data_IF_750682416688
#
_entry.id   IF_750682416688
#
_cell.length_a   1.000
_cell.length_b   1.000
_cell.length_c   1.000
_cell.angle_alpha   90.00
_cell.angle_beta   90.00
_cell.angle_gamma   90.00
#
_symmetry.space_group_name_H-M   'P 1'
#
loop_
_entity.id
_entity.type
_entity.pdbx_description
1 polymer ?
#
# COMPACT_ATOMS: atom_id res chain seq x y z
N UNK A 1 -5.54 41.31 -31.42
CA UNK A 1 -5.98 41.06 -30.17
C UNK A 1 -5.61 39.36 -29.96
N UNK A 2 -4.54 38.22 -29.69
CA UNK A 2 -4.42 37.66 -29.13
C UNK A 2 -3.75 37.32 -28.43
N UNK A 3 -4.26 36.52 -26.70
CA UNK A 3 -3.56 37.13 -25.35
C UNK A 3 -4.06 35.32 -25.44
N UNK A 4 -2.61 34.84 -25.31
CA UNK A 4 -1.99 33.41 -24.81
C UNK A 4 -2.28 33.38 -23.39
N UNK A 5 -2.90 32.44 -22.73
CA UNK A 5 -2.88 31.28 -21.52
C UNK A 5 -1.72 30.73 -21.65
N UNK A 6 -0.86 31.09 -20.38
CA UNK A 6 0.30 30.29 -20.68
C UNK A 6 -0.15 29.29 -19.56
N UNK A 7 0.01 28.07 -20.48
CA UNK A 7 0.40 26.48 -19.25
C UNK A 7 1.19 26.34 -18.23
N UNK A 8 1.04 26.59 -17.36
CA UNK A 8 2.41 26.29 -16.24
C UNK A 8 2.92 24.88 -16.32
N UNK A 9 3.57 24.60 -16.12
CA UNK A 9 4.64 22.93 -16.25
C UNK A 9 4.76 23.11 -14.96
N UNK A 10 4.22 22.59 -14.17
CA UNK A 10 4.67 21.72 -12.61
C UNK A 10 4.33 20.58 -12.23
N UNK A 11 4.01 19.41 -13.14
CA UNK A 11 4.42 17.88 -12.83
C UNK A 11 5.65 16.98 -13.89
N UNK A 12 6.65 17.01 -13.14
CA UNK A 12 7.41 15.86 -13.91
C UNK A 12 8.00 15.05 -13.21
N UNK A 13 8.09 15.13 -11.74
CA UNK A 13 8.42 14.67 -10.25
C UNK A 13 7.47 14.09 -9.13
N UNK A 14 6.70 13.62 -9.28
CA UNK A 14 6.05 12.86 -7.58
C UNK A 14 6.10 11.21 -7.57
N UNK A 15 6.93 10.70 -8.32
CA UNK A 15 7.16 9.55 -7.87
C UNK A 15 8.58 8.95 -8.67
N UNK A 16 9.38 9.24 -8.19
CA UNK A 16 10.91 9.26 -8.59
C UNK A 16 11.95 8.61 -7.25
N UNK A 17 11.05 7.71 -6.36
CA UNK A 17 12.50 7.04 -5.49
C UNK A 17 11.67 5.95 -4.82
N UNK A 18 11.86 4.94 -5.83
CA UNK A 18 11.37 3.42 -5.74
C UNK A 18 12.72 2.87 -5.98
N UNK A 19 13.56 2.17 -5.69
CA UNK A 19 14.44 0.71 -6.11
C UNK A 19 14.97 1.16 -7.19
N UNK A 20 16.58 1.40 -6.99
CA UNK A 20 17.71 1.02 -8.05
C UNK A 20 18.13 -0.23 -7.66
N UNK A 21 17.64 -1.57 -7.96
CA UNK A 21 18.22 -2.66 -8.16
C UNK A 21 19.56 -2.63 -9.08
N UNK A 22 20.34 -2.61 -8.35
CA UNK A 22 22.06 -2.42 -9.06
C UNK A 22 21.89 -4.27 -9.05
N UNK A 23 21.98 -4.15 -10.71
CA UNK A 23 22.69 -5.90 -10.87
C UNK A 23 24.12 -5.71 -10.73
N UNK A 24 24.51 -7.19 -10.34
CA UNK A 24 25.74 -7.21 -10.17
C UNK A 24 25.90 -8.78 -10.38
N UNK A 25 26.88 -9.05 -11.15
CA UNK A 25 27.43 -10.42 -12.35
C UNK A 25 28.15 -11.44 -11.03
N UNK A 26 27.39 -12.79 -11.09
CA UNK A 26 28.14 -13.64 -10.40
C UNK A 26 29.51 -14.33 -10.74
N UNK A 27 30.47 -13.68 -9.73
CA UNK A 27 31.78 -14.30 -9.75
C UNK A 27 31.91 -15.82 -9.22
N UNK A 28 32.95 -16.44 -9.59
CA UNK A 28 33.01 -18.12 -8.99
C UNK A 28 33.26 -18.32 -7.57
N UNK A 29 32.70 -19.26 -7.24
CA UNK A 29 33.26 -20.01 -6.10
C UNK A 29 34.55 -20.48 -5.66
N UNK A 30 35.09 -20.53 -4.21
CA UNK A 30 36.43 -21.05 -4.12
C UNK A 30 35.97 -21.82 -3.03
N UNK A 31 36.28 -23.26 -3.07
CA UNK A 31 36.32 -24.21 -2.17
C UNK A 31 37.71 -23.99 -0.92
N UNK A 32 37.46 -24.61 -0.25
CA UNK A 32 38.55 -24.86 0.55
C UNK A 32 38.27 -25.84 2.12
N UNK A 33 39.30 -26.57 2.11
CA UNK A 33 39.21 -28.13 2.80
C UNK A 33 38.80 -28.22 4.46
N UNK A 34 37.74 -28.75 4.85
CA UNK A 34 38.43 -29.57 6.28
C UNK A 34 39.42 -29.77 6.74
N UNK A 35 39.61 -29.57 8.16
CA UNK A 35 40.14 -30.43 9.28
C UNK A 35 39.23 -29.95 10.59
N UNK A 36 39.31 -30.11 12.00
CA UNK A 36 39.50 -31.33 12.72
C UNK A 36 39.32 -31.91 14.22
N UNK A 37 38.47 -32.08 14.85
CA UNK A 37 38.59 -32.41 16.15
C UNK A 37 38.43 -31.24 17.44
N UNK A 38 37.48 -31.43 18.49
CA UNK A 38 37.59 -30.62 19.29
C UNK A 38 36.29 -30.46 20.49
N UNK A 39 35.93 -31.81 21.13
CA UNK A 39 35.02 -32.03 22.17
C UNK A 39 34.70 -31.04 23.11
N UNK A 40 33.91 -30.19 23.59
CA UNK A 40 34.08 -29.75 25.17
C UNK A 40 32.46 -29.06 24.65
N UNK A 41 31.17 -29.71 25.49
CA UNK A 41 30.17 -28.64 25.58
C UNK A 41 29.92 -27.89 26.70
N UNK A 42 29.83 -26.97 25.77
CA UNK A 42 29.51 -25.21 26.60
C UNK A 42 28.10 -25.09 26.68
N UNK A 43 27.65 -24.97 28.02
CA UNK A 43 26.16 -24.58 28.00
C UNK A 43 25.82 -23.15 27.25
N UNK A 44 24.83 -23.45 26.53
CA UNK A 44 24.07 -23.14 25.79
C UNK A 44 23.35 -21.30 26.37
N UNK A 45 24.19 -20.67 26.01
CA UNK A 45 23.87 -19.25 26.17
C UNK A 45 22.64 -19.02 25.79
N UNK A 46 21.45 -18.61 26.64
CA UNK A 46 20.54 -18.23 25.68
C UNK A 46 20.31 -16.94 25.29
N UNK A 47 20.04 -16.91 24.13
CA UNK A 47 19.90 -15.50 23.19
C UNK A 47 18.37 -14.81 23.94
N UNK A 48 19.06 -13.71 24.89
CA UNK A 48 17.86 -13.42 25.48
C UNK A 48 16.92 -12.69 24.41
N UNK A 49 16.21 -12.92 23.85
CA UNK A 49 15.11 -12.61 22.90
C UNK A 49 14.85 -11.04 22.91
N UNK A 50 15.74 -10.33 22.71
CA UNK A 50 15.67 -9.03 22.20
C UNK A 50 14.59 -8.24 22.28
N UNK A 51 13.52 -7.92 22.79
CA UNK A 51 12.35 -7.40 22.95
C UNK A 51 12.61 -6.63 21.85
N UNK A 52 11.81 -6.60 20.74
CA UNK A 52 11.84 -5.90 19.85
C UNK A 52 10.80 -4.89 20.42
N UNK A 53 11.78 -3.66 20.28
CA UNK A 53 10.50 -2.39 20.71
C UNK A 53 9.61 -2.36 19.96
N UNK A 54 8.33 -1.93 20.76
CA UNK A 54 6.89 -1.77 19.81
C UNK A 54 6.89 -0.80 19.06
N UNK A 55 6.78 -1.10 17.58
CA UNK A 55 6.37 -0.81 16.00
C UNK A 55 5.83 1.18 16.04
N UNK A 56 6.79 1.87 16.26
CA UNK A 56 6.19 3.65 16.15
C UNK A 56 5.94 3.77 14.85
N UNK A 57 4.07 3.96 14.89
CA UNK A 57 4.06 4.85 13.80
C UNK A 57 3.84 6.18 14.26
N UNK A 58 4.60 7.28 13.31
CA UNK A 58 4.80 8.64 13.54
C UNK A 58 3.20 9.00 13.17
N UNK A 59 2.58 10.32 13.56
CA UNK A 59 1.09 10.85 13.28
C UNK A 59 1.34 11.21 11.54
N UNK A 60 -0.14 10.93 10.83
CA UNK A 60 -0.33 10.99 9.65
C UNK A 60 -0.27 12.50 9.16
N UNK A 61 -0.19 12.61 7.80
CA UNK A 61 -0.21 13.99 7.20
C UNK A 61 -1.88 14.33 6.83
N UNK A 62 -2.26 14.98 7.49
CA UNK A 62 -3.59 15.21 7.62
C UNK A 62 -4.17 16.42 6.85
N UNK A 63 -4.85 16.42 5.09
CA UNK A 63 -5.33 17.84 4.48
C UNK A 63 -6.71 17.58 4.72
N UNK A 64 -6.95 19.04 5.31
CA UNK A 64 -8.33 18.63 5.93
C UNK A 64 -9.50 18.85 4.79
N UNK A 65 -10.81 18.75 5.14
CA UNK A 65 -11.62 18.82 4.64
C UNK A 65 -12.24 20.72 4.35
N UNK A 66 -12.95 20.99 2.66
CA UNK A 66 -12.69 22.42 2.75
C UNK A 66 -14.15 22.74 3.01
N UNK A 67 -14.97 21.82 3.55
CA UNK A 67 -16.39 22.03 3.97
C UNK A 67 -16.76 20.90 5.02
N UNK A 68 -17.92 21.12 5.41
CA UNK A 68 -18.58 20.12 6.10
C UNK A 68 -17.79 18.68 6.14
N UNK A 69 -17.06 17.81 7.00
CA UNK A 69 -16.31 16.64 7.05
C UNK A 69 -17.30 15.83 7.10
N UNK A 70 -18.00 14.89 6.10
CA UNK A 70 -18.80 13.54 6.05
C UNK A 70 -18.14 12.50 5.39
N UNK A 71 -16.77 12.56 4.72
CA UNK A 71 -15.92 11.35 4.19
C UNK A 71 -14.26 11.84 4.56
N UNK A 72 -13.83 10.24 4.75
CA UNK A 72 -12.39 10.20 4.64
C UNK A 72 -11.72 9.34 3.71
N UNK A 73 -10.17 9.79 3.18
CA UNK A 73 -9.88 9.07 2.49
C UNK A 73 -8.29 8.65 3.25
N UNK A 74 -8.26 7.49 3.30
CA UNK A 74 -7.39 6.91 3.95
C UNK A 74 -5.83 6.42 2.72
N UNK A 75 -4.95 7.06 2.40
CA UNK A 75 -3.88 7.09 1.26
C UNK A 75 -2.76 6.38 1.85
N UNK A 76 -2.60 5.09 1.76
CA UNK A 76 -0.56 4.25 1.74
C UNK A 76 0.00 4.37 1.21
N UNK A 77 1.41 4.91 1.20
CA UNK A 77 2.45 4.99 0.69
C UNK A 77 3.05 3.62 0.05
N UNK A 78 4.04 3.91 -0.84
CA UNK A 78 4.75 2.53 -1.35
C UNK A 78 5.67 2.31 -0.63
N UNK A 79 6.62 0.56 -0.46
CA UNK A 79 7.83 0.59 0.54
C UNK A 79 9.07 1.75 0.06
N UNK A 80 9.45 2.32 1.18
CA UNK A 80 10.52 3.48 1.15
C UNK A 80 10.15 4.65 1.30
N UNK A 81 8.97 4.92 0.92
CA UNK A 81 8.63 6.31 0.95
C UNK A 81 7.62 6.88 2.36
N UNK A 82 6.85 7.32 2.12
CA UNK A 82 5.96 8.31 3.56
C UNK A 82 5.27 8.93 3.11
N UNK A 83 4.35 8.93 4.16
CA UNK A 83 3.10 10.02 4.07
C UNK A 83 3.27 11.23 3.72
N UNK A 84 4.50 11.93 3.58
CA UNK A 84 4.93 12.98 3.12
C UNK A 84 4.73 13.21 1.62
N UNK A 85 5.18 12.26 0.59
CA UNK A 85 5.40 11.77 -0.12
C UNK A 85 4.19 11.73 -1.03
N UNK A 86 2.69 11.63 -0.38
CA UNK A 86 1.78 11.05 -1.35
C UNK A 86 0.53 12.55 -0.36
N UNK A 87 0.97 13.12 -0.11
CA UNK A 87 0.09 14.50 0.62
C UNK A 87 -0.63 15.39 -0.70
N UNK A 88 0.57 15.79 -1.05
CA UNK A 88 -0.12 16.37 -2.45
C UNK A 88 -1.40 16.51 -3.20
N UNK A 89 -1.00 14.66 -3.07
CA UNK A 89 -2.72 13.99 -4.03
C UNK A 89 -4.33 14.96 -3.23
N UNK A 90 -3.57 14.87 -1.68
CA UNK A 90 -5.05 15.38 -0.95
C UNK A 90 -5.26 17.07 -1.16
N UNK A 91 -4.35 17.39 -1.24
CA UNK A 91 -4.69 18.85 -1.60
C UNK A 91 -5.28 19.32 -3.44
N UNK A 92 -4.77 18.43 -4.41
CA UNK A 92 -5.08 18.32 -5.89
C UNK A 92 -6.53 17.27 -5.59
N UNK A 93 -6.51 16.76 -4.35
CA UNK A 93 -8.24 16.31 -5.29
C UNK A 93 -9.55 17.10 -3.72
N UNK A 94 -9.07 17.78 -3.05
CA UNK A 94 -9.86 18.62 -2.40
C UNK A 94 -10.81 19.50 -2.75
N UNK A 95 -10.59 20.02 -4.15
CA UNK A 95 -11.45 21.09 -4.62
C UNK A 95 -12.01 20.01 -5.63
N UNK A 96 -12.23 19.22 -5.99
CA UNK A 96 -13.49 18.57 -6.15
C UNK A 96 -14.40 17.80 -5.19
N UNK A 97 -13.52 17.44 -4.38
CA UNK A 97 -14.42 16.13 -3.28
C UNK A 97 -13.94 17.59 -1.81
N UNK A 98 -14.75 18.50 -1.67
CA UNK A 98 -14.60 19.59 -0.41
C UNK A 98 -15.10 18.69 0.81
N UNK A 99 -15.57 17.84 1.25
CA UNK A 99 -16.55 17.25 2.08
C UNK A 99 -15.29 16.38 2.64
N UNK A 100 -14.02 15.31 1.96
CA UNK A 100 -13.25 14.90 2.38
C UNK A 100 -12.33 15.39 2.99
N UNK A 101 -11.48 14.39 3.82
CA UNK A 101 -10.68 14.40 4.36
C UNK A 101 -10.09 13.82 4.07
N UNK A 102 -8.52 13.79 3.68
CA UNK A 102 -7.58 12.96 3.14
C UNK A 102 -6.25 12.56 4.56
N UNK A 103 -6.31 11.46 4.73
CA UNK A 103 -5.10 10.90 5.83
C UNK A 103 -4.03 10.26 5.05
N UNK A 104 -3.10 10.52 5.47
CA UNK A 104 -1.71 9.83 4.38
C UNK A 104 -0.75 9.49 5.60
N UNK A 105 -0.91 8.36 6.33
CA UNK A 105 -0.27 7.33 7.19
C UNK A 105 1.26 7.27 7.02
N UNK A 106 1.95 7.28 7.65
CA UNK A 106 3.85 6.69 7.37
C UNK A 106 3.67 5.11 8.45
N UNK A 107 3.88 4.49 7.43
CA UNK A 107 4.45 3.16 7.88
C UNK A 107 5.99 3.20 8.74
N UNK A 108 5.82 2.27 10.00
CA UNK A 108 7.13 2.49 10.74
C UNK A 108 8.46 1.71 10.04
N UNK A 109 9.47 2.12 10.60
CA UNK A 109 10.70 1.52 10.34
C UNK A 109 10.53 0.13 10.61
N UNK A 110 11.29 -0.38 9.58
CA UNK A 110 11.47 -1.72 9.78
C UNK A 110 12.26 -2.41 8.74
N UNK A 111 13.15 -4.00 9.00
CA UNK A 111 14.00 -4.58 7.63
C UNK A 111 13.24 -4.94 6.87
N UNK A 112 13.55 -4.84 5.76
CA UNK A 112 13.00 -5.34 4.81
C UNK A 112 13.93 -6.65 4.06
N UNK A 113 13.90 -7.68 3.56
CA UNK A 113 14.32 -8.54 3.13
C UNK A 113 14.93 -8.61 1.90
N UNK A 114 14.06 -8.15 0.84
CA UNK A 114 13.88 -8.22 -0.45
C UNK A 114 15.12 -7.03 -0.80
N UNK A 115 15.11 -5.99 0.08
CA UNK A 115 16.59 -4.98 0.27
C UNK A 115 17.53 -5.47 1.20
N UNK A 116 18.19 -6.76 0.88
CA UNK A 116 18.96 -7.17 2.33
C UNK A 116 19.26 -7.06 3.76
N UNK A 117 17.51 -6.26 4.27
CA UNK A 117 17.80 -6.37 5.50
C UNK A 117 17.72 -4.91 5.61
N UNK A 118 18.10 -3.95 4.52
CA UNK A 118 18.00 -2.77 4.38
C UNK A 118 16.60 -2.00 5.86
N UNK A 119 17.04 -1.38 6.92
CA UNK A 119 15.67 -0.88 7.67
C UNK A 119 15.40 0.19 6.58
N UNK A 120 13.78 0.52 6.70
CA UNK A 120 13.33 1.66 5.68
C UNK A 120 11.90 1.60 6.28
N UNK A 121 11.10 2.30 5.55
CA UNK A 121 9.57 2.44 5.92
C UNK A 121 9.52 1.64 5.26
N UNK A 122 8.49 0.56 5.80
CA UNK A 122 7.69 0.00 5.44
C UNK A 122 6.34 -0.64 5.97
N UNK A 123 5.64 -1.45 5.63
CA UNK A 123 4.09 -1.87 6.20
C UNK A 123 4.29 -3.12 6.90
N UNK A 124 5.30 -3.78 5.77
CA UNK A 124 5.38 -5.58 6.22
C UNK A 124 6.90 -5.84 5.85
N UNK A 125 7.33 -6.80 6.29
CA UNK A 125 8.46 -7.32 5.32
C UNK A 125 8.05 -8.30 3.88
N UNK A 126 8.99 -7.93 2.77
CA UNK A 126 8.66 -8.88 1.49
C UNK A 126 9.89 -9.18 1.20
N UNK A 127 10.10 -10.46 1.09
CA UNK A 127 10.99 -11.53 0.91
C UNK A 127 11.56 -11.94 -0.35
N UNK A 128 10.55 -11.81 -1.74
CA UNK A 128 10.47 -11.83 -2.72
C UNK A 128 9.45 -11.19 -3.26
N UNK A 129 9.39 -10.63 -5.12
CA UNK A 129 8.41 -10.66 -5.47
C UNK A 129 8.55 -11.58 -7.57
N UNK A 130 9.43 -12.54 -6.73
CA UNK A 130 9.45 -13.44 -7.81
C UNK A 130 8.49 -14.23 -7.67
N UNK A 131 7.57 -14.82 -6.84
CA UNK A 131 6.64 -15.26 -6.50
C UNK A 131 5.72 -14.56 -5.35
N UNK A 132 4.61 -13.99 -5.87
CA UNK A 132 3.78 -12.85 -4.88
C UNK A 132 3.04 -13.98 -3.55
N UNK A 133 3.04 -15.44 -3.79
CA UNK A 133 2.40 -16.01 -2.31
C UNK A 133 3.14 -17.07 -2.36
N UNK A 134 4.84 -17.37 -1.94
CA UNK A 134 5.38 -18.29 -1.24
C UNK A 134 6.11 -17.95 -0.17
N UNK A 135 6.02 -16.66 0.32
CA UNK A 135 6.44 -16.08 1.58
C UNK A 135 5.70 -14.69 2.20
N UNK A 136 4.79 -14.62 2.12
CA UNK A 136 4.26 -13.79 2.74
C UNK A 136 4.29 -13.40 4.42
N UNK A 137 4.43 -12.40 4.90
CA UNK A 137 4.82 -11.69 6.28
C UNK A 137 3.25 -11.18 6.68
N UNK A 138 2.35 -12.74 7.03
CA UNK A 138 1.39 -12.49 7.46
C UNK A 138 0.62 -12.02 8.54
N UNK A 139 1.91 -12.18 10.00
CA UNK A 139 1.75 -10.84 10.61
C UNK A 139 2.21 -9.98 10.85
N UNK A 140 2.80 -9.20 9.63
CA UNK A 140 3.09 -7.89 9.61
C UNK A 140 1.98 -7.23 8.94
N UNK A 141 1.23 -8.12 7.85
CA UNK A 141 0.13 -7.51 7.09
C UNK A 141 -0.73 -7.43 8.25
N UNK A 142 -1.20 -8.57 9.14
CA UNK A 142 -2.33 -8.13 9.80
C UNK A 142 -1.95 -7.10 11.08
N UNK A 143 -0.35 -6.55 11.01
CA UNK A 143 -0.43 -5.65 12.34
C UNK A 143 -1.11 -4.29 10.91
N UNK A 144 -0.16 -4.52 10.44
CA UNK A 144 -0.46 -2.97 9.39
C UNK A 144 -1.83 -2.51 8.90
N UNK A 145 -2.60 -3.55 8.84
CA UNK A 145 -3.96 -4.23 8.42
C UNK A 145 -4.63 -3.54 10.29
N UNK A 146 -4.26 -3.89 11.18
CA UNK A 146 -4.77 -3.22 12.37
C UNK A 146 -4.53 -1.45 12.82
N UNK A 147 -3.31 -1.16 12.24
CA UNK A 147 -3.08 0.29 12.38
C UNK A 147 -4.07 1.00 11.44
N UNK A 148 -4.11 0.22 10.34
CA UNK A 148 -5.56 0.93 9.35
C UNK A 148 -7.09 1.11 10.14
N UNK A 149 -6.85 -0.05 10.58
CA UNK A 149 -8.25 -0.09 11.60
C UNK A 149 -8.31 0.94 12.56
N UNK A 150 -7.24 1.31 13.47
CA UNK A 150 -7.33 2.14 14.38
C UNK A 150 -7.48 3.50 13.56
N UNK A 151 -7.09 3.80 12.73
CA UNK A 151 -7.40 5.27 11.97
C UNK A 151 -8.87 5.24 11.10
N UNK A 152 -9.64 4.31 10.96
CA UNK A 152 -10.97 4.17 10.26
C UNK A 152 -11.78 4.78 11.86
N UNK A 153 -11.60 4.20 12.49
CA UNK A 153 -12.02 3.83 14.01
C UNK A 153 -11.97 5.21 14.91
N UNK A 154 -10.69 5.99 15.19
CA UNK A 154 -10.63 7.08 15.19
C UNK A 154 -11.32 8.53 14.18
N UNK A 155 -11.26 8.14 12.74
CA UNK A 155 -12.69 8.73 11.89
C UNK A 155 -14.28 8.67 12.27
N UNK A 156 -14.59 7.11 13.09
CA UNK A 156 -15.89 7.31 13.39
C UNK A 156 -16.58 7.87 14.75
N UNK A 157 -15.35 7.99 15.80
CA UNK A 157 -15.65 8.59 16.70
C UNK A 157 -15.48 10.24 16.72
N UNK A 158 -14.91 10.42 15.39
CA UNK A 158 -15.11 12.31 15.28
C UNK A 158 -16.22 11.92 14.43
N UNK A 159 -16.83 11.32 13.97
CA UNK A 159 -18.91 11.51 13.65
C UNK A 159 -18.50 10.81 12.28
N UNK A 160 -17.51 10.51 11.55
CA UNK A 160 -17.20 9.63 10.03
C UNK A 160 -17.99 8.45 10.51
N UNK A 161 -19.08 7.70 9.71
CA UNK A 161 -19.18 6.45 9.64
C UNK A 161 -18.02 5.61 9.09
N UNK A 162 -17.52 4.45 9.09
CA UNK A 162 -16.94 3.54 8.46
C UNK A 162 -17.53 3.19 6.74
N UNK A 163 -18.40 3.69 6.43
CA UNK A 163 -18.97 3.81 5.19
C UNK A 163 -18.97 4.80 4.17
N UNK A 164 -18.34 5.69 5.19
CA UNK A 164 -17.90 7.11 4.44
C UNK A 164 -15.92 6.88 4.24
N UNK A 165 -16.00 6.05 4.95
CA UNK A 165 -14.16 5.77 4.78
C UNK A 165 -14.08 5.05 3.38
N UNK A 166 -12.95 5.49 2.54
CA UNK A 166 -12.25 5.00 1.44
C UNK A 166 -10.60 4.18 1.90
N UNK A 167 -10.48 3.12 1.63
CA UNK A 167 -8.64 2.93 2.09
C UNK A 167 -8.22 3.00 0.70
N UNK A 168 -7.19 3.61 0.30
CA UNK A 168 -6.46 3.40 -0.79
C UNK A 168 -4.61 3.52 -0.65
N UNK A 169 -4.18 2.37 -1.39
CA UNK A 169 -2.79 2.28 -1.65
C UNK A 169 -2.34 1.94 -2.62
N UNK A 170 -0.53 2.58 -2.77
CA UNK A 170 -0.07 2.34 -4.00
C UNK A 170 1.21 1.09 -3.41
N UNK A 171 1.73 -0.12 -4.52
CA UNK A 171 2.38 -0.57 -4.13
C UNK A 171 2.20 -1.52 -2.84
N UNK A 172 3.26 -1.99 -1.83
CA UNK A 172 2.84 -2.53 -0.69
C UNK A 172 2.00 -1.92 0.30
N UNK A 173 1.91 -0.64 0.11
CA UNK A 173 0.44 0.17 0.54
C UNK A 173 -0.56 -0.47 0.08
N UNK A 174 -1.09 -0.60 -0.98
CA UNK A 174 -2.04 -0.79 -1.88
C UNK A 174 -2.33 -2.55 -1.52
N UNK A 175 -1.39 -3.49 -1.16
CA UNK A 175 -1.79 -4.62 -0.66
C UNK A 175 -1.85 -4.68 0.94
N UNK A 176 -1.90 -3.80 1.69
CA UNK A 176 -2.63 -3.32 2.84
C UNK A 176 -3.92 -2.58 2.43
N UNK A 177 -3.95 -1.58 1.79
CA UNK A 177 -5.58 -1.24 1.71
C UNK A 177 -6.11 -2.68 0.89
N UNK A 178 -5.36 -3.89 0.17
CA UNK A 178 -6.92 -4.85 -0.24
C UNK A 178 -6.87 -5.29 1.00
N UNK A 179 -5.83 -5.90 2.01
CA UNK A 179 -6.33 -6.15 3.12
C UNK A 179 -7.58 -5.84 3.61
N UNK A 180 -8.10 -4.53 3.51
CA UNK A 180 -9.24 -4.14 4.49
C UNK A 180 -10.33 -4.62 4.00
N UNK A 181 -10.39 -5.69 3.03
CA UNK A 181 -11.32 -6.52 2.55
C UNK A 181 -11.83 -7.07 3.93
N UNK A 182 -11.19 -7.68 4.35
CA UNK A 182 -10.64 -8.29 5.66
C UNK A 182 -11.39 -7.53 6.78
N UNK A 183 -11.91 -6.59 7.00
CA UNK A 183 -12.36 -5.80 7.67
C UNK A 183 -13.76 -6.15 8.77
N UNK A 184 -14.45 -6.25 9.68
CA UNK A 184 -15.69 -5.97 9.91
C UNK A 184 -16.58 -5.02 9.83
N UNK A 185 -15.53 -3.84 9.44
CA UNK A 185 -16.66 -2.50 9.34
C UNK A 185 -16.58 -2.25 7.62
N UNK A 186 -17.61 -1.85 7.62
CA UNK A 186 -18.06 -1.78 5.80
C UNK A 186 -17.48 -0.59 5.66
N UNK A 187 -16.46 -0.53 4.60
CA UNK A 187 -15.94 0.69 3.81
C UNK A 187 -16.84 0.72 2.75
N UNK A 188 -16.23 2.56 2.36
CA UNK A 188 -17.45 2.86 1.00
C UNK A 188 -16.29 2.65 -0.27
N UNK A 189 -15.28 2.16 0.00
CA UNK A 189 -14.73 1.39 -1.34
C UNK A 189 -12.89 1.74 -0.70
N UNK A 190 -12.30 0.67 -1.35
CA UNK A 190 -10.47 -0.03 -1.45
C UNK A 190 -10.38 0.47 -2.61
N UNK A 191 -9.20 1.31 -2.63
CA UNK A 191 -8.62 1.44 -4.22
C UNK A 191 -6.91 1.04 -3.86
N UNK A 192 -6.22 0.23 -5.03
CA UNK A 192 -5.31 -0.60 -5.45
C UNK A 192 -4.46 -0.44 -6.11
N UNK A 193 -3.34 0.55 -6.00
CA UNK A 193 -2.46 1.28 -7.23
C UNK A 193 -1.48 0.11 -7.34
N UNK A 194 -1.14 -0.84 -8.41
CA UNK A 194 -0.05 -1.12 -8.98
C UNK A 194 0.52 -2.08 -7.87
N UNK A 195 -0.47 -2.68 -7.22
CA UNK A 195 -0.35 -3.88 -6.03
C UNK A 195 -0.94 -5.82 -6.47
N UNK A 196 -0.85 -5.87 -5.07
CA UNK A 196 -1.64 -7.33 -5.15
C UNK A 196 -2.10 -7.76 -4.20
N UNK A 197 -3.03 -8.81 -3.87
CA UNK A 197 -4.14 -9.50 -3.17
C UNK A 197 -3.17 -9.86 -1.98
N UNK A 198 -2.53 -9.77 -1.08
CA UNK A 198 -1.98 -10.95 -0.05
C UNK A 198 -2.74 -11.87 0.65
N UNK A 199 -2.27 -13.18 1.32
CA UNK A 199 -2.71 -14.05 1.42
C UNK A 199 -4.64 -14.31 1.19
N UNK A 200 -3.99 -14.13 -0.73
CA UNK A 200 -5.51 -14.76 -1.19
C UNK A 200 -5.96 -15.95 -1.20
N UNK A 201 -5.44 -16.91 -1.12
CA UNK A 201 -5.47 -18.91 -0.50
C UNK A 201 -6.06 -18.68 0.75
N UNK A 202 -5.90 -17.58 1.91
CA UNK A 202 -6.75 -17.71 3.20
C UNK A 202 -8.12 -17.96 3.05
N UNK A 203 -8.78 -18.02 4.26
CA UNK A 203 -10.40 -18.06 4.19
C UNK A 203 -10.88 -16.54 4.53
N UNK A 204 -12.18 -16.09 4.22
CA UNK A 204 -12.44 -15.02 4.85
C UNK A 204 -11.55 -13.38 4.39
N UNK A 205 -10.96 -13.81 3.17
CA UNK A 205 -10.37 -12.45 2.95
C UNK A 205 -11.30 -11.52 2.08
N UNK A 206 -12.71 -11.63 2.07
CA UNK A 206 -13.65 -10.64 2.22
C UNK A 206 -14.87 -11.03 3.18
N UNK A 207 -14.84 -9.89 4.14
CA UNK A 207 -15.92 -10.19 5.21
C UNK A 207 -17.03 -10.21 5.02
N UNK A 208 -18.60 -10.31 5.37
CA UNK A 208 -19.51 -10.17 5.57
C UNK A 208 -19.78 -8.62 5.40
N UNK A 209 -19.03 -8.08 5.83
CA UNK A 209 -19.47 -6.16 5.84
C UNK A 209 -19.01 -5.56 4.45
N UNK A 210 -18.18 -6.47 3.73
CA UNK A 210 -17.61 -5.81 2.65
C UNK A 210 -17.77 -6.72 1.57
N UNK A 211 -18.63 -7.61 1.51
CA UNK A 211 -18.69 -8.54 0.24
C UNK A 211 -19.57 -7.36 -1.13
N UNK A 212 -20.16 -6.27 -0.61
CA UNK A 212 -20.48 -5.44 -1.83
C UNK A 212 -20.15 -3.98 -1.55
N UNK A 213 -18.46 -4.29 -1.33
CA UNK A 213 -17.65 -3.21 -1.15
C UNK A 213 -16.88 -2.88 -2.61
N UNK A 214 -17.34 -1.43 -3.39
CA UNK A 214 -16.48 -1.43 -4.43
C UNK A 214 -15.07 -1.63 -4.14
N UNK A 215 -14.07 -1.94 -5.14
CA UNK A 215 -12.48 -2.07 -5.11
C UNK A 215 -12.03 -1.72 -6.63
N UNK A 216 -11.41 -0.44 -6.79
CA UNK A 216 -10.96 0.06 -7.62
C UNK A 216 -9.26 -0.74 -8.03
N UNK A 217 -8.94 -1.23 -8.64
CA UNK A 217 -8.02 -1.98 -9.00
C UNK A 217 -7.10 -0.94 -10.06
N UNK A 218 -5.78 -0.18 -10.43
CA UNK A 218 -5.54 0.13 -11.40
C UNK A 218 -3.79 -0.61 -11.41
N UNK A 219 -3.48 -0.88 -12.41
CA UNK A 219 -1.74 -1.17 -12.92
C UNK A 219 -1.31 -0.66 -14.20
N UNK A 220 -0.15 -0.99 -14.19
CA UNK A 220 0.76 0.02 -15.31
C UNK A 220 1.04 -1.32 -15.88
N UNK A 221 0.85 -1.22 -17.32
CA UNK A 221 1.02 -3.01 -18.14
C UNK A 221 2.88 -3.03 -18.55
N UNK A 222 3.70 -1.44 -18.12
CA UNK A 222 5.26 -1.61 -18.13
C UNK A 222 5.37 -1.89 -16.71
N UNK A 223 4.91 -2.57 -15.93
CA UNK A 223 5.55 -2.32 -14.65
C UNK A 223 6.35 -3.58 -14.36
N UNK A 224 7.61 -2.79 -13.94
CA UNK A 224 8.44 -4.02 -14.03
C UNK A 224 8.80 -4.41 -12.63
N UNK A 225 8.32 -3.82 -11.40
CA UNK A 225 8.90 -4.01 -10.14
C UNK A 225 7.24 -5.11 -9.59
N UNK A 226 6.34 -4.50 -9.10
CA UNK A 226 5.16 -5.26 -9.06
C UNK A 226 4.73 -5.87 -10.46
N UNK A 227 4.70 -6.87 -11.12
CA UNK A 227 4.96 -7.26 -12.16
C UNK A 227 3.42 -7.16 -12.85
N UNK A 228 3.02 -6.79 -13.78
CA UNK A 228 1.31 -6.57 -14.36
C UNK A 228 0.56 -7.99 -14.40
N UNK A 229 1.19 -9.30 -14.74
CA UNK A 229 0.60 -10.06 -14.06
C UNK A 229 0.30 -10.58 -12.62
N UNK A 230 0.85 -9.73 -11.89
CA UNK A 230 0.27 -9.76 -10.78
C UNK A 230 -0.82 -8.89 -10.32
N UNK A 231 -1.03 -7.89 -11.23
CA UNK A 231 -1.74 -7.06 -10.75
C UNK A 231 -3.49 -7.86 -11.66
N UNK A 232 -3.35 -8.87 -12.39
CA UNK A 232 -4.26 -9.00 -13.52
C UNK A 232 -4.38 -10.28 -12.59
N UNK A 233 -3.72 -10.69 -11.73
CA UNK A 233 -3.76 -12.14 -10.87
C UNK A 233 -4.70 -11.87 -9.62
N UNK A 234 -4.45 -10.77 -9.25
CA UNK A 234 -5.33 -9.80 -7.90
C UNK A 234 -6.55 -9.62 -8.68
N UNK A 235 -6.82 -8.87 -9.55
CA UNK A 235 -8.53 -8.87 -9.88
C UNK A 235 -8.77 -10.21 -10.33
N UNK A 236 -8.56 -11.23 -10.56
CA UNK A 236 -9.15 -11.96 -11.17
C UNK A 236 -9.27 -13.33 -9.90
N UNK A 237 -8.36 -13.01 -8.31
CA UNK A 237 -8.92 -13.44 -7.37
C UNK A 237 -9.86 -12.72 -6.88
N UNK A 238 -9.93 -11.31 -6.57
CA UNK A 238 -10.90 -10.42 -6.25
C UNK A 238 -12.89 -11.15 -6.35
N UNK A 239 -12.59 -11.10 -7.92
CA UNK A 239 -13.33 -11.59 -8.82
C UNK A 239 -14.07 -13.19 -8.33
N UNK A 240 -12.86 -13.56 -8.19
CA UNK A 240 -13.72 -15.33 -7.82
C UNK A 240 -14.24 -15.12 -6.47
N UNK A 241 -13.90 -14.14 -5.57
CA UNK A 241 -13.86 -14.31 -4.04
C UNK A 241 -15.38 -13.42 -3.97
N UNK A 242 -16.06 -12.77 -5.40
CA UNK A 242 -17.29 -12.54 -4.92
C UNK A 242 -17.20 -10.32 -5.23
N UNK A 243 -16.08 -10.33 -4.64
CA UNK A 243 -15.84 -8.33 -4.86
C UNK A 243 -16.73 -7.70 -5.70
N UNK A 244 -16.98 -6.62 -6.01
CA UNK A 244 -17.12 -5.60 -7.25
C UNK A 244 -15.94 -5.13 -7.06
N UNK A 245 -15.10 -5.47 -7.93
CA UNK A 245 -13.91 -5.26 -8.83
C UNK A 245 -13.44 -5.09 -10.03
N UNK A 246 -13.08 -3.39 -9.87
CA UNK A 246 -12.69 -2.93 -11.49
C UNK A 246 -11.04 -3.01 -11.69
N UNK A 247 -10.57 -3.10 -12.65
CA UNK A 247 -9.60 -3.49 -13.30
C UNK A 247 -9.27 -2.13 -14.36
N UNK A 248 -8.51 -1.32 -14.41
CA UNK A 248 -7.75 -0.33 -14.86
C UNK A 248 -6.52 -0.43 -15.31
N UNK A 249 -6.12 -1.15 -16.80
CA UNK A 249 -4.91 -1.45 -16.91
C UNK A 249 -3.80 0.37 -17.59
N UNK A 250 -2.72 0.67 -17.07
CA UNK A 250 -2.43 1.84 -17.78
C UNK A 250 -1.40 1.75 -18.65
N UNK A 251 -1.74 2.03 -20.14
CA UNK A 251 -1.13 1.82 -20.89
C UNK A 251 0.24 2.34 -21.05
N UNK A 252 1.47 1.33 -21.50
CA UNK A 252 3.07 2.29 -20.91
C UNK A 252 3.40 2.69 -19.61
N UNK A 253 2.66 2.25 -18.65
CA UNK A 253 3.07 2.88 -17.05
C UNK A 253 3.54 1.90 -16.75
N UNK A 254 4.87 2.16 -15.96
CA UNK A 254 5.72 1.14 -14.96
C UNK A 254 5.40 1.57 -14.13
N UNK A 255 6.18 1.18 -12.77
CA UNK A 255 5.85 1.17 -11.16
C UNK A 255 5.99 2.61 -11.04
N UNK A 256 4.44 3.29 -10.60
CA UNK A 256 4.50 4.49 -10.56
C UNK A 256 2.79 5.02 -10.58
N UNK A 257 2.98 6.39 -10.21
CA UNK A 257 1.58 7.19 -9.88
C UNK A 257 1.13 8.24 -11.04
N UNK A 258 0.62 7.94 -12.00
CA UNK A 258 0.23 8.73 -13.08
C UNK A 258 -0.96 9.71 -13.12
N UNK A 259 -0.84 11.00 -13.96
CA UNK A 259 -2.46 11.86 -13.33
C UNK A 259 -3.32 10.85 -14.27
N UNK A 260 -3.75 10.53 -15.16
CA UNK A 260 -4.51 9.90 -15.75
C UNK A 260 -5.13 8.80 -14.87
N UNK A 261 -4.38 8.04 -14.12
CA UNK A 261 -4.79 6.89 -13.19
C UNK A 261 -5.15 7.67 -11.62
N UNK A 262 -4.55 9.01 -11.28
CA UNK A 262 -5.29 9.93 -10.16
C UNK A 262 -6.60 10.12 -10.41
N UNK A 263 -7.01 10.71 -11.58
CA UNK A 263 -8.28 10.90 -12.21
C UNK A 263 -8.99 9.98 -11.81
N UNK A 264 -8.81 8.88 -12.37
CA UNK A 264 -9.59 7.26 -11.90
C UNK A 264 -9.86 7.15 -10.47
N UNK A 265 -9.16 7.48 -10.06
CA UNK A 265 -9.20 7.52 -8.76
C UNK A 265 -10.04 8.56 -7.83
N UNK A 266 -9.72 9.91 -8.22
CA UNK A 266 -10.70 10.74 -7.51
C UNK A 266 -12.46 10.78 -8.42
N UNK A 267 -12.59 10.27 -9.50
CA UNK A 267 -13.88 10.12 -10.21
C UNK A 267 -14.60 8.54 -9.10
N UNK A 268 -13.30 7.65 -8.98
CA UNK A 268 -14.13 6.76 -7.82
C UNK A 268 -14.57 6.74 -6.51
N UNK A 269 -13.35 7.99 -5.77
CA UNK A 269 -14.07 8.75 -4.51
C UNK A 269 -15.29 9.29 -4.71
N UNK A 270 -15.33 10.22 -6.06
CA UNK A 270 -16.71 11.27 -5.99
C UNK A 270 -17.82 9.85 -6.29
N UNK A 271 -17.85 8.83 -6.96
CA UNK A 271 -18.66 7.70 -7.31
C UNK A 271 -19.12 6.90 -5.85
N UNK A 272 -18.52 6.73 -4.62
CA UNK A 272 -18.20 5.89 -3.61
C UNK A 272 -18.66 6.90 -2.50
N UNK A 273 -18.30 8.23 -2.49
CA UNK A 273 -18.47 9.32 -1.41
C UNK A 273 -19.38 10.37 -1.72
N UNK A 274 -20.58 10.36 -2.15
CA UNK A 274 -21.00 11.72 -2.61
C UNK A 274 -21.18 12.72 -1.76
N UNK A 275 -21.40 14.40 -1.62
CA UNK A 275 -21.51 14.86 -0.83
C UNK A 275 -22.90 14.55 0.34
N UNK A 276 -22.88 14.15 1.16
CA UNK A 276 -24.16 14.12 1.80
C UNK A 276 -25.15 15.22 2.82
#
# INVERSE_FOLDING_TARGET
>A
MQSALAARPHLTRLCGSALRLGAISRGPARQQHRRGGGSGAAPARAFSSGAEMPLQYRPPIVVQPREKHTATVIMLHGLGDSGDGWAAIGDEFAPATPHVKYIFPHSPLRSITINMGMKMPGWFDIVSLEDIDASEDGPGLVESKRYVESLVAAEEAAGVPSERVVVAGFSQGGAVALMMLRSERKLAGIVGLSTWLPLRNEEGVISAANAGTPVLQCHGDADGVVAYSFGVATNKALKALGADAEFLTVRGMGHSAVPSELEAVQEFIKRVVPPA
#
